data_IF_208726992782
#
_entry.id   IF_208726992782
#
_cell.length_a   1.000
_cell.length_b   1.000
_cell.length_c   1.000
_cell.angle_alpha   90.00
_cell.angle_beta   90.00
_cell.angle_gamma   90.00
#
_symmetry.space_group_name_H-M   'P 1'
#
loop_
_entity.id
_entity.type
_entity.pdbx_description
1 polymer ?
#
# COMPACT_ATOMS: atom_id res chain seq x y z
N UNK A 1 18.30 13.79 -16.72
CA UNK A 1 18.10 12.40 -16.56
C UNK A 1 18.53 12.15 -14.61
N UNK A 2 16.99 12.50 -14.06
CA UNK A 2 16.64 12.64 -12.94
C UNK A 2 16.04 10.77 -12.35
N UNK A 3 17.43 10.56 -11.59
CA UNK A 3 17.72 9.11 -10.72
C UNK A 3 17.57 9.43 -9.53
N UNK A 4 16.07 9.15 -9.44
CA UNK A 4 14.79 9.05 -7.66
C UNK A 4 15.74 7.79 -7.01
N UNK A 5 16.69 8.22 -6.53
CA UNK A 5 17.39 7.57 -5.42
C UNK A 5 16.21 7.00 -4.18
N UNK A 6 15.74 5.75 -4.09
CA UNK A 6 14.54 5.55 -3.00
C UNK A 6 14.59 5.93 -1.71
N UNK A 7 14.52 6.84 -0.87
CA UNK A 7 14.91 7.56 0.81
C UNK A 7 13.69 6.93 1.86
N UNK A 8 14.58 5.49 2.15
CA UNK A 8 14.02 4.34 3.23
C UNK A 8 13.40 3.51 2.80
N UNK A 9 14.20 2.65 2.14
CA UNK A 9 13.78 1.05 2.16
C UNK A 9 13.67 0.88 4.01
N UNK A 10 12.98 0.17 4.45
CA UNK A 10 12.40 -0.07 5.65
C UNK A 10 12.59 -1.37 5.96
N UNK A 11 13.73 -1.91 6.64
CA UNK A 11 13.64 -3.73 6.32
C UNK A 11 13.14 -4.49 7.34
N UNK A 12 12.03 -5.41 6.75
CA UNK A 12 11.28 -6.32 7.91
C UNK A 12 11.96 -7.27 7.60
N UNK A 13 11.79 -8.54 8.41
CA UNK A 13 12.98 -9.48 8.27
C UNK A 13 12.21 -10.20 7.31
N UNK A 14 11.52 -10.56 6.55
CA UNK A 14 11.26 -11.38 5.03
C UNK A 14 11.39 -9.77 3.74
N UNK A 15 11.19 -8.61 4.11
CA UNK A 15 10.88 -7.83 2.54
C UNK A 15 11.40 -6.33 3.31
N UNK A 16 11.68 -5.72 1.74
CA UNK A 16 11.80 -4.45 1.86
C UNK A 16 11.02 -3.60 1.70
N UNK A 17 10.47 -2.34 1.69
CA UNK A 17 9.48 -1.12 1.69
C UNK A 17 9.99 -0.38 0.68
N UNK A 18 9.30 -0.28 -0.63
CA UNK A 18 10.05 0.17 -1.78
C UNK A 18 9.53 1.72 -1.89
N UNK A 19 7.75 1.83 -1.27
CA UNK A 19 7.02 2.92 -1.48
C UNK A 19 5.98 2.91 -0.42
N UNK A 20 5.48 4.12 0.50
CA UNK A 20 4.71 4.33 0.63
C UNK A 20 3.42 5.57 0.59
N UNK A 21 2.66 5.35 0.44
CA UNK A 21 1.37 6.18 0.07
C UNK A 21 0.48 6.42 1.48
N UNK A 22 0.22 7.47 1.84
CA UNK A 22 -0.98 7.92 3.06
C UNK A 22 -1.89 9.40 2.21
N UNK A 23 -2.97 9.17 2.41
CA UNK A 23 -3.87 10.55 2.11
C UNK A 23 -3.80 11.17 3.22
N UNK A 24 -4.30 12.28 2.92
CA UNK A 24 -4.56 13.66 4.33
C UNK A 24 -5.18 13.38 5.15
N UNK A 25 -6.04 12.00 5.31
CA UNK A 25 -6.61 11.49 5.96
C UNK A 25 -6.33 11.41 7.32
N UNK A 26 -6.69 11.21 9.32
CA UNK A 26 -5.97 10.63 10.28
C UNK A 26 -6.41 9.18 10.37
N UNK A 27 -5.78 8.24 11.17
CA UNK A 27 -6.30 7.07 10.48
C UNK A 27 -7.59 6.64 11.40
N UNK A 28 -8.02 7.43 12.30
CA UNK A 28 -9.66 7.55 12.76
C UNK A 28 -10.62 7.52 11.62
N UNK A 29 -9.97 8.32 10.24
CA UNK A 29 -11.72 8.75 9.27
C UNK A 29 -11.80 7.91 8.68
N UNK A 30 -13.09 8.01 8.25
CA UNK A 30 -13.81 6.92 7.09
C UNK A 30 -13.21 6.47 6.23
N UNK A 31 -12.34 8.06 5.40
CA UNK A 31 -11.87 7.93 3.96
C UNK A 31 -10.17 7.80 4.00
N UNK A 32 -9.91 7.24 5.54
CA UNK A 32 -8.28 7.33 5.75
C UNK A 32 -7.82 6.19 4.45
N UNK A 33 -6.61 6.18 3.68
CA UNK A 33 -6.13 5.14 3.16
C UNK A 33 -4.60 5.33 3.16
N UNK A 34 -3.93 4.17 3.31
CA UNK A 34 -2.50 3.76 3.90
C UNK A 34 -2.09 2.67 3.13
N UNK A 35 -1.26 2.64 2.12
CA UNK A 35 -1.30 2.01 1.16
C UNK A 35 0.80 1.73 1.19
N UNK A 36 1.51 0.21 1.42
CA UNK A 36 2.65 0.68 0.96
C UNK A 36 3.02 -0.53 0.64
N UNK A 37 3.85 -0.15 -0.39
CA UNK A 37 4.50 -1.76 -1.36
C UNK A 37 5.72 -1.93 -0.74
N UNK A 38 6.06 -3.35 -1.03
CA UNK A 38 6.97 -4.40 -0.84
C UNK A 38 7.74 -4.93 -1.79
N UNK A 39 8.83 -5.38 -1.78
CA UNK A 39 9.56 -6.37 -2.06
C UNK A 39 10.21 -7.58 -1.49
N UNK A 40 9.75 -8.24 -1.35
CA UNK A 40 9.98 -9.67 -0.63
C UNK A 40 12.01 -9.99 -0.90
N UNK A 41 12.76 -10.60 -0.10
CA UNK A 41 14.15 -11.13 -0.56
C UNK A 41 14.33 -12.15 -1.61
N UNK A 42 13.32 -12.52 -2.32
CA UNK A 42 12.86 -13.68 -3.06
C UNK A 42 12.17 -13.37 -4.64
N UNK A 43 12.55 -12.04 -4.41
CA UNK A 43 11.48 -10.87 -5.87
C UNK A 43 10.66 -10.83 -5.70
N UNK A 44 9.37 -11.35 -5.15
CA UNK A 44 7.93 -11.07 -5.03
C UNK A 44 7.76 -9.49 -4.65
N UNK A 45 6.89 -9.28 -5.27
CA UNK A 45 6.02 -7.44 -4.70
C UNK A 45 5.15 -7.61 -4.20
N UNK A 46 4.60 -7.37 -3.14
CA UNK A 46 3.06 -7.14 -2.72
C UNK A 46 2.47 -5.93 -1.92
N UNK A 47 1.61 -5.05 -2.24
CA UNK A 47 0.74 -4.46 -1.06
C UNK A 47 0.19 -4.74 0.12
N UNK A 48 0.58 -4.25 1.23
CA UNK A 48 -0.38 -3.78 2.68
C UNK A 48 -0.90 -2.54 2.32
N UNK A 49 -2.41 -2.68 2.24
CA UNK A 49 -3.28 -2.17 1.89
C UNK A 49 -4.27 -1.93 3.08
N UNK A 50 -4.20 -0.58 3.51
CA UNK A 50 -5.24 -0.38 4.95
C UNK A 50 -6.18 1.09 4.01
N UNK A 51 -7.50 0.80 4.64
CA UNK A 51 -8.39 1.71 4.42
C UNK A 51 -9.50 1.82 5.33
N UNK A 52 -10.17 2.66 5.27
CA UNK A 52 -11.33 3.13 6.54
C UNK A 52 -12.77 2.50 5.43
N UNK A 53 -13.91 2.23 6.15
CA UNK A 53 -15.01 1.84 5.94
C UNK A 53 -15.60 3.12 4.38
N UNK A 54 -15.37 4.00 4.03
CA UNK A 54 -16.07 4.65 2.62
C UNK A 54 -14.80 4.74 1.78
N UNK A 55 -13.74 3.87 1.78
CA UNK A 55 -12.77 3.76 0.58
C UNK A 55 -12.88 2.58 0.02
N UNK A 56 -12.16 2.18 -1.31
CA UNK A 56 -11.74 1.01 -1.91
C UNK A 56 -11.41 -0.16 -1.31
N UNK A 57 -10.85 0.31 0.08
CA UNK A 57 -10.44 -0.73 0.76
C UNK A 57 -11.57 -1.91 2.02
N UNK A 58 -12.70 -1.00 1.77
CA UNK A 58 -13.82 -0.87 2.78
C UNK A 58 -14.00 -2.37 2.49
N UNK A 59 -14.45 -3.51 3.75
CA UNK A 59 -15.26 -4.26 3.37
C UNK A 59 -16.36 -4.87 3.97
N UNK A 60 -17.36 -5.44 3.73
CA UNK A 60 -18.52 -5.91 4.24
C UNK A 60 -18.68 -7.05 5.77
N UNK A 61 -18.87 -6.89 6.82
CA UNK A 61 -18.64 -7.57 7.86
C UNK A 61 -20.04 -7.89 8.47
N UNK A 62 -20.40 -9.00 8.81
CA UNK A 62 -22.00 -9.09 9.51
C UNK A 62 -22.92 -8.23 9.34
N UNK A 63 -23.30 -7.38 8.10
CA UNK A 63 -23.83 -6.52 7.59
C UNK A 63 -23.18 -5.20 8.12
N UNK A 64 -22.25 -4.67 8.60
CA UNK A 64 -21.62 -3.82 9.10
C UNK A 64 -20.55 -3.50 7.51
N UNK A 65 -20.36 -2.55 7.09
CA UNK A 65 -19.20 -1.43 6.39
C UNK A 65 -17.92 -1.34 7.34
N UNK A 66 -16.94 -1.78 7.08
CA UNK A 66 -15.89 -1.60 8.41
C UNK A 66 -14.63 -1.29 7.15
N UNK A 67 -13.58 -0.71 7.90
CA UNK A 67 -12.40 -0.27 7.33
C UNK A 67 -11.68 -1.54 7.13
N UNK A 68 -10.87 -2.07 6.15
CA UNK A 68 -9.53 -3.06 6.47
C UNK A 68 -8.17 -2.78 6.23
N UNK A 69 -7.64 -4.38 6.23
CA UNK A 69 -6.42 -4.37 6.09
C UNK A 69 -6.01 -5.60 4.98
N UNK A 70 -5.36 -5.60 4.09
CA UNK A 70 -5.09 -6.59 3.18
C UNK A 70 -3.94 -6.91 2.80
N UNK A 71 -3.70 -7.66 2.56
CA UNK A 71 -2.18 -8.14 1.79
C UNK A 71 -2.36 -8.08 0.25
N UNK A 72 -1.79 -7.74 -0.98
CA UNK A 72 -2.27 -8.24 -2.23
C UNK A 72 -0.95 -8.26 -2.44
N UNK A 73 -0.78 -9.98 -3.28
CA UNK A 73 0.35 -10.32 -4.02
C UNK A 73 -0.07 -9.72 -5.36
N UNK A 74 1.31 -8.56 -5.85
CA UNK A 74 1.36 -8.18 -7.39
C UNK A 74 2.46 -8.42 -8.06
N UNK A 75 2.22 -8.18 -9.46
CA UNK A 75 3.17 -8.76 -10.67
C UNK A 75 4.15 -7.27 -10.66
N UNK A 76 5.60 -7.31 -10.84
CA UNK A 76 6.04 -6.01 -11.22
C UNK A 76 5.89 -5.12 -12.39
N UNK A 77 4.76 -5.29 -13.31
CA UNK A 77 4.10 -4.52 -14.08
C UNK A 77 2.75 -3.70 -13.34
N UNK A 78 2.00 -4.78 -12.33
CA UNK A 78 1.73 -3.91 -11.17
C UNK A 78 1.89 -2.98 -10.23
N UNK A 79 3.33 -3.13 -9.65
CA UNK A 79 3.91 -2.52 -8.71
C UNK A 79 4.33 -1.36 -9.45
N UNK A 80 4.84 -1.77 -10.72
CA UNK A 80 4.78 0.33 -11.72
C UNK A 80 3.70 0.88 -11.63
N UNK A 81 2.57 0.35 -12.28
CA UNK A 81 1.45 1.08 -12.33
C UNK A 81 0.82 1.92 -11.00
N UNK A 82 1.26 0.88 -10.10
CA UNK A 82 0.55 1.66 -8.83
C UNK A 82 1.50 2.64 -8.48
N UNK A 83 2.77 2.85 -8.63
CA UNK A 83 3.81 3.79 -8.43
C UNK A 83 3.27 5.06 -9.45
N UNK A 84 3.13 4.84 -10.45
CA UNK A 84 2.40 6.01 -11.19
C UNK A 84 1.15 6.33 -10.46
N UNK A 85 0.20 5.81 -10.47
CA UNK A 85 -1.19 6.23 -9.96
C UNK A 85 -1.03 7.19 -8.68
N UNK A 86 0.41 6.75 -7.72
CA UNK A 86 0.53 7.86 -6.49
C UNK A 86 1.58 8.83 -6.83
N UNK A 87 1.76 8.86 -8.07
CA UNK A 87 3.17 9.98 -8.49
C UNK A 87 4.48 9.36 -7.44
N UNK A 88 4.67 8.16 -7.42
CA UNK A 88 5.82 7.78 -6.58
C UNK A 88 6.83 7.75 -7.35
#
# INVERSE_FOLDING_TARGET
>A
MASYFCRRIFQQPNAFQIAYYKNEYPDDDMLFIEETLFLTYSGHFFLLLSGGPMTKHAVLEDHHITGSTKVQTISKSQAQDWLNEHDL
#
